data_IF_636033965993
#
_entry.id   IF_636033965993
#
_cell.length_a   1.000
_cell.length_b   1.000
_cell.length_c   1.000
_cell.angle_alpha   90.00
_cell.angle_beta   90.00
_cell.angle_gamma   90.00
#
_symmetry.space_group_name_H-M   'P 1'
#
loop_
_entity.id
_entity.type
_entity.pdbx_description
1 polymer ?
#
# COMPACT_ATOMS: atom_id res chain seq x y z
N UNK A 1 26.26 22.24 -24.09
CA UNK A 1 25.87 21.45 -23.81
C UNK A 1 23.77 21.24 -23.44
N UNK A 2 23.68 19.97 -24.41
CA UNK A 2 22.48 20.03 -24.88
C UNK A 2 21.58 18.55 -23.43
N UNK A 3 20.53 19.66 -23.01
CA UNK A 3 19.79 18.91 -22.12
C UNK A 3 19.16 18.00 -22.61
N UNK A 4 19.27 16.48 -22.91
CA UNK A 4 17.95 15.48 -23.11
C UNK A 4 17.01 15.39 -21.95
N UNK A 5 16.05 16.58 -21.90
CA UNK A 5 14.97 16.17 -21.26
C UNK A 5 14.31 14.75 -21.75
N UNK A 6 14.21 13.92 -21.43
CA UNK A 6 14.01 12.52 -21.89
C UNK A 6 12.50 11.62 -20.93
N UNK A 7 12.20 12.47 -19.98
CA UNK A 7 11.63 11.93 -19.37
C UNK A 7 9.90 12.59 -19.85
N UNK A 8 9.52 11.74 -20.12
CA UNK A 8 7.92 11.55 -20.44
C UNK A 8 7.19 12.20 -19.38
N UNK A 9 6.40 13.13 -19.53
CA UNK A 9 5.55 13.34 -18.04
C UNK A 9 4.58 12.44 -17.81
N UNK A 10 4.60 11.80 -17.34
CA UNK A 10 3.55 10.57 -17.41
C UNK A 10 2.18 10.90 -16.44
N UNK A 11 1.41 11.87 -17.18
CA UNK A 11 0.04 11.72 -16.31
C UNK A 11 -0.01 10.83 -15.76
N UNK A 12 0.06 10.45 -14.44
CA UNK A 12 -1.17 9.66 -13.93
C UNK A 12 -2.59 10.29 -13.33
N UNK A 13 -3.48 9.44 -13.75
CA UNK A 13 -4.77 9.49 -13.54
C UNK A 13 -5.16 10.06 -12.45
N UNK A 14 -6.20 10.78 -12.15
CA UNK A 14 -6.77 10.93 -10.96
C UNK A 14 -8.03 9.71 -10.48
N UNK A 15 -8.48 9.38 -9.38
CA UNK A 15 -9.19 8.45 -9.69
C UNK A 15 -9.82 8.79 -8.14
N UNK A 16 -11.22 8.44 -8.12
CA UNK A 16 -12.45 8.84 -7.01
C UNK A 16 -12.84 7.13 -6.79
N UNK A 17 -12.29 6.80 -5.72
CA UNK A 17 -12.81 5.76 -4.65
C UNK A 17 -13.51 5.71 -3.87
N UNK A 18 -14.82 5.69 -3.86
CA UNK A 18 -15.95 5.79 -2.74
C UNK A 18 -16.66 4.08 -2.46
N UNK A 19 -16.52 3.54 -1.56
CA UNK A 19 -16.62 2.13 -1.43
C UNK A 19 -16.77 1.74 0.07
N UNK A 20 -18.05 1.41 0.48
CA UNK A 20 -18.97 1.27 1.58
C UNK A 20 -18.82 -0.30 2.71
N UNK A 21 -18.21 -0.43 3.51
CA UNK A 21 -18.57 -1.59 4.30
C UNK A 21 -18.20 -2.52 2.96
N UNK A 22 -17.49 -2.41 1.86
CA UNK A 22 -16.66 -3.46 1.20
C UNK A 22 -15.54 -4.22 2.04
N UNK A 23 -15.01 -5.65 1.52
CA UNK A 23 -13.90 -5.91 1.40
C UNK A 23 -12.77 -5.77 1.15
N UNK A 24 -11.60 -5.98 1.75
CA UNK A 24 -10.47 -5.29 1.53
C UNK A 24 -9.64 -6.02 0.19
N UNK A 25 -10.62 -7.05 -0.36
CA UNK A 25 -10.21 -7.87 -2.03
C UNK A 25 -11.52 -7.00 -3.10
N UNK A 26 -12.14 -6.49 -2.75
CA UNK A 26 -13.38 -5.93 -3.59
C UNK A 26 -12.51 -4.34 -3.60
N UNK A 27 -12.38 -3.26 -3.25
CA UNK A 27 -11.39 -2.29 -2.69
C UNK A 27 -10.04 -2.42 -3.86
N UNK A 28 -9.28 -3.93 -3.45
CA UNK A 28 -7.91 -3.87 -4.24
C UNK A 28 -8.48 -3.96 -5.32
N UNK A 29 -9.42 -4.99 -5.90
CA UNK A 29 -9.67 -4.85 -7.45
C UNK A 29 -10.21 -4.03 -8.07
N UNK A 30 -11.02 -3.24 -7.68
CA UNK A 30 -11.62 -2.20 -7.77
C UNK A 30 -10.56 -0.97 -8.17
N UNK A 31 -9.73 -0.88 -6.98
CA UNK A 31 -8.41 -0.05 -7.59
C UNK A 31 -7.42 -0.27 -8.84
N UNK A 32 -7.80 -1.60 -8.85
CA UNK A 32 -6.41 -2.17 -9.84
C UNK A 32 -7.06 -2.24 -11.09
N UNK A 33 -8.60 -2.67 -11.53
CA UNK A 33 -9.28 -2.34 -12.53
C UNK A 33 -9.20 -0.87 -12.83
N UNK A 34 -8.72 -0.10 -12.21
CA UNK A 34 -9.21 1.31 -12.88
C UNK A 34 -8.16 2.03 -13.36
N UNK A 35 -6.76 0.61 -13.47
CA UNK A 35 -5.37 1.26 -13.95
C UNK A 35 -5.16 -0.01 -14.67
N UNK A 36 -6.08 -0.77 -14.88
CA UNK A 36 -6.00 -2.52 -15.95
C UNK A 36 -4.95 -3.05 -15.04
N UNK A 37 -4.48 -3.40 -14.16
CA UNK A 37 -3.41 -4.06 -13.38
C UNK A 37 -3.84 -5.22 -12.72
N UNK A 38 -3.48 -5.89 -12.71
CA UNK A 38 -3.53 -7.59 -11.35
C UNK A 38 -4.11 -6.66 -9.80
N UNK A 39 -4.74 -7.00 -9.31
CA UNK A 39 -4.28 -7.35 -7.40
C UNK A 39 -4.30 -8.91 -7.09
N UNK A 40 -3.65 -8.64 -5.79
CA UNK A 40 -3.46 -9.38 -4.51
C UNK A 40 -3.80 -9.28 -3.21
N UNK A 41 -4.33 -10.08 -2.70
CA UNK A 41 -4.98 -9.74 -1.06
C UNK A 41 -4.26 -10.97 -0.77
N UNK A 42 -3.39 -10.72 0.18
CA UNK A 42 -3.33 -11.81 1.40
C UNK A 42 -4.41 -12.27 2.28
N UNK A 43 -4.71 -13.68 2.23
CA UNK A 43 -6.35 -14.08 2.57
C UNK A 43 -6.27 -13.83 4.20
N UNK A 44 -5.33 -13.57 4.73
CA UNK A 44 -5.42 -12.81 6.32
C UNK A 44 -6.37 -11.64 6.35
N UNK A 45 -6.17 -10.85 5.48
CA UNK A 45 -6.84 -9.32 5.62
C UNK A 45 -7.67 -9.10 4.35
N UNK A 46 -7.99 -10.23 3.79
CA UNK A 46 -9.08 -10.39 2.59
C UNK A 46 -10.78 -9.90 2.70
N UNK A 47 -11.05 -10.76 3.65
CA UNK A 47 -12.53 -10.62 4.05
C UNK A 47 -12.66 -9.22 5.36
N UNK A 48 -11.69 -8.40 5.84
CA UNK A 48 -11.73 -6.89 6.30
C UNK A 48 -12.65 -6.07 5.38
N UNK A 49 -13.66 -5.66 6.29
CA UNK A 49 -14.63 -4.80 6.07
C UNK A 49 -14.21 -3.06 6.09
N UNK A 50 -14.21 -2.56 5.07
CA UNK A 50 -13.85 -1.14 5.48
C UNK A 50 -14.18 -0.66 4.74
N UNK A 51 -14.63 0.95 4.89
CA UNK A 51 -15.02 1.78 4.27
C UNK A 51 -14.19 3.43 3.74
N UNK A 52 -14.31 3.80 2.79
CA UNK A 52 -13.21 4.47 1.85
C UNK A 52 -13.95 5.41 1.00
N UNK A 53 -13.44 6.78 1.20
CA UNK A 53 -13.61 7.60 0.41
C UNK A 53 -12.61 8.58 0.40
N UNK A 54 -11.99 8.51 -0.95
CA UNK A 54 -10.47 8.96 -1.57
C UNK A 54 -10.73 9.53 -2.81
N UNK A 55 -9.89 10.11 -3.08
CA UNK A 55 -9.21 10.49 -4.39
C UNK A 55 -7.90 11.04 -4.70
N UNK A 56 -7.18 10.73 -5.45
CA UNK A 56 -6.06 10.80 -5.88
C UNK A 56 -5.17 9.78 -6.92
N UNK A 57 -4.02 9.95 -7.23
CA UNK A 57 -3.45 8.62 -8.26
C UNK A 57 -3.25 7.58 -7.45
N UNK A 58 -3.12 6.57 -8.37
CA UNK A 58 -3.47 5.09 -7.87
C UNK A 58 -2.27 4.61 -6.76
N UNK A 59 -1.15 5.61 -7.32
CA UNK A 59 -0.18 5.84 -5.19
C UNK A 59 -0.71 6.10 -4.21
N UNK A 60 -1.22 7.69 -4.44
CA UNK A 60 -1.90 8.11 -3.32
C UNK A 60 -2.90 7.72 -2.78
N UNK A 61 -3.88 6.65 -3.33
CA UNK A 61 -5.03 5.88 -3.09
C UNK A 61 -4.07 5.14 -2.38
N UNK A 62 -3.36 4.11 -2.79
CA UNK A 62 -2.67 3.24 -2.24
C UNK A 62 -2.14 3.25 -0.95
N UNK A 63 -1.37 4.15 -0.41
CA UNK A 63 -0.75 4.95 0.22
C UNK A 63 -1.54 5.38 1.14
N UNK A 64 -2.89 6.04 1.05
CA UNK A 64 -3.60 6.42 2.00
C UNK A 64 -4.79 4.96 3.02
N UNK A 65 -4.80 4.02 1.82
CA UNK A 65 -5.33 2.29 2.61
C UNK A 65 -3.97 1.78 3.05
N UNK A 66 -3.01 1.90 2.87
CA UNK A 66 -1.83 1.16 3.72
C UNK A 66 -1.90 2.13 4.84
N UNK A 67 -2.08 3.37 5.07
CA UNK A 67 -1.73 4.10 6.26
C UNK A 67 -3.07 3.48 7.44
N UNK A 68 -4.67 3.76 6.90
CA UNK A 68 -5.48 3.48 7.37
C UNK A 68 -6.23 2.39 7.80
N UNK A 69 -5.67 1.32 7.10
CA UNK A 69 -5.92 -0.04 7.08
C UNK A 69 -4.88 -0.63 8.06
N UNK A 70 -3.46 -0.08 8.29
CA UNK A 70 -2.23 -0.67 8.62
C UNK A 70 -1.79 -1.70 8.19
N UNK A 71 -1.70 -1.70 6.72
CA UNK A 71 -1.37 -2.82 6.10
C UNK A 71 -0.56 -2.43 5.06
N UNK A 72 0.45 -3.63 4.41
CA UNK A 72 1.36 -3.20 3.67
C UNK A 72 0.55 -2.53 1.64
N UNK A 73 0.68 -1.84 1.10
CA UNK A 73 0.17 -2.15 -0.11
C UNK A 73 1.34 -1.87 -1.21
N UNK A 74 1.31 -2.54 -2.02
CA UNK A 74 2.69 -2.49 -3.07
C UNK A 74 2.01 -2.23 -4.53
N UNK A 75 2.49 -0.63 -5.32
CA UNK A 75 2.25 -0.67 -6.27
C UNK A 75 3.43 -1.18 -7.29
N UNK A 76 3.31 -2.13 -8.15
CA UNK A 76 3.78 -2.09 -9.25
C UNK A 76 3.51 -2.07 -10.53
N UNK A 77 3.67 -0.93 -11.25
CA UNK A 77 4.05 -0.23 -11.93
C UNK A 77 4.21 -1.51 -13.77
N UNK A 78 5.54 -2.10 -13.43
CA UNK A 78 6.11 -2.50 -14.20
C UNK A 78 5.67 -4.01 -14.79
N UNK A 79 5.32 -5.03 -13.62
CA UNK A 79 4.40 -5.53 -13.46
C UNK A 79 2.88 -5.49 -13.28
N UNK A 80 2.49 -4.24 -13.89
CA UNK A 80 1.32 -4.21 -13.54
C UNK A 80 0.42 -4.97 -13.06
N UNK A 81 0.55 -4.53 -11.61
CA UNK A 81 0.28 -5.62 -10.27
C UNK A 81 -0.17 -4.40 -9.01
N UNK A 82 -1.05 -4.73 -8.07
CA UNK A 82 -1.31 -3.95 -7.42
C UNK A 82 -1.50 -5.27 -5.44
N UNK A 83 -0.71 -5.07 -4.99
CA UNK A 83 -0.41 -6.30 -3.73
C UNK A 83 -0.60 -5.77 -2.50
N UNK A 84 -1.93 -6.11 -1.70
CA UNK A 84 -2.02 -5.90 -0.16
C UNK A 84 -1.29 -7.15 0.86
N UNK A 85 -0.59 -6.92 1.67
CA UNK A 85 0.22 -7.70 2.10
C UNK A 85 -0.29 -7.60 3.55
N UNK A 86 -0.51 -8.42 4.57
CA UNK A 86 -0.75 -8.36 5.98
C UNK A 86 0.88 -7.59 6.61
N UNK A 87 0.62 -6.58 7.34
CA UNK A 87 1.77 -6.05 8.21
C UNK A 87 2.14 -7.37 9.00
N UNK A 88 3.74 -7.72 8.83
CA UNK A 88 4.10 -8.34 10.09
C UNK A 88 3.95 -7.66 11.33
N UNK A 89 3.01 -7.54 12.53
CA UNK A 89 2.95 -6.79 13.63
C UNK A 89 3.76 -7.80 14.32
N UNK A 90 5.07 -7.73 14.52
CA UNK A 90 6.14 -8.07 15.38
C UNK A 90 5.93 -7.95 16.85
N UNK A 91 4.80 -8.99 17.64
CA UNK A 91 4.36 -8.89 19.13
C UNK A 91 5.42 -7.66 19.55
N UNK A 92 4.63 -7.18 20.74
CA UNK A 92 5.62 -6.03 21.55
C UNK A 92 6.50 -6.74 22.11
N UNK A 93 6.48 -8.12 22.81
CA UNK A 93 7.78 -9.18 23.06
C UNK A 93 8.99 -8.68 22.70
N UNK A 94 8.82 -8.46 21.35
CA UNK A 94 10.10 -8.83 20.57
C UNK A 94 11.12 -7.01 20.26
N UNK A 95 10.36 -5.96 21.16
CA UNK A 95 10.62 -4.80 21.14
C UNK A 95 11.51 -4.65 22.03
N UNK A 96 11.44 -4.96 23.40
CA UNK A 96 12.26 -5.32 24.31
C UNK A 96 13.86 -5.83 24.29
N UNK A 97 14.28 -7.06 23.13
CA UNK A 97 15.13 -6.95 23.31
C UNK A 97 16.65 -5.98 22.55
N UNK A 98 15.84 -4.71 21.81
CA UNK A 98 16.59 -3.99 20.49
C UNK A 98 17.18 -3.18 21.71
N UNK A 99 16.58 -2.78 22.92
CA UNK A 99 16.50 -1.61 23.94
C UNK A 99 17.90 -1.68 24.76
N UNK A 100 17.57 -3.57 25.24
CA UNK A 100 19.27 -4.09 25.99
C UNK A 100 20.45 -3.82 25.36
N UNK A 101 20.48 -4.24 24.42
CA UNK A 101 21.61 -4.03 23.27
C UNK A 101 22.65 -3.24 23.26
N UNK A 102 21.87 -1.69 23.54
CA UNK A 102 22.67 -0.42 23.01
C UNK A 102 23.38 -0.27 24.15
N UNK A 103 23.08 -0.63 25.31
CA UNK A 103 23.61 -0.18 26.70
C UNK A 103 24.66 -1.12 27.13
N UNK A 104 25.05 -2.11 26.67
CA UNK A 104 26.24 -3.24 27.05
C UNK A 104 27.59 -2.70 25.87
N UNK A 105 27.33 -1.64 25.20
CA UNK A 105 28.61 -1.37 24.35
C UNK A 105 29.34 0.02 24.65
N UNK A 106 29.04 0.36 26.28
CA UNK A 106 29.74 1.43 26.89
C UNK A 106 30.64 0.96 28.47
N UNK A 107 31.32 0.26 28.29
CA UNK A 107 32.25 0.22 29.27
C UNK A 107 33.66 -0.70 28.68
#
# INVERSE_FOLDING_TARGET
QTVNFSGSTKLDPILHLEMQNARLEEIANSLADSVHYRSYVASGIADRLVSIKLLGTVDELALEIERRQQIKVVVDHENREIRFLADKVLPSFYQKEVIENEHKSNY
#
